data_IF_291661572429
#
_entry.id   IF_291661572429
#
_cell.length_a   1.000
_cell.length_b   1.000
_cell.length_c   1.000
_cell.angle_alpha   90.00
_cell.angle_beta   90.00
_cell.angle_gamma   90.00
#
_symmetry.space_group_name_H-M   'P 1'
#
loop_
_entity.id
_entity.type
_entity.pdbx_description
1 polymer ?
#
# COMPACT_ATOMS: atom_id res chain seq x y z
N UNK A 1 18.78 -15.19 -22.58
CA UNK A 1 17.64 -14.10 -21.47
C UNK A 1 17.66 -15.35 -20.41
N UNK A 2 18.75 -15.00 -19.56
CA UNK A 2 18.73 -15.37 -18.12
C UNK A 2 18.18 -14.76 -17.34
N UNK A 3 16.73 -15.31 -16.26
CA UNK A 3 16.63 -14.82 -15.02
C UNK A 3 17.44 -14.73 -13.89
N UNK A 4 17.57 -13.67 -13.05
CA UNK A 4 18.44 -13.81 -11.43
C UNK A 4 17.30 -14.77 -10.52
N UNK A 5 18.17 -15.45 -10.38
CA UNK A 5 18.15 -16.00 -8.96
C UNK A 5 18.14 -15.08 -7.81
N UNK A 6 16.93 -15.69 -6.63
CA UNK A 6 16.84 -14.87 -5.48
C UNK A 6 18.12 -15.02 -4.97
N UNK A 7 18.80 -13.97 -4.19
CA UNK A 7 20.01 -13.84 -3.75
C UNK A 7 19.83 -14.28 -2.26
N UNK A 8 20.60 -14.48 -1.38
CA UNK A 8 20.33 -14.98 0.07
C UNK A 8 19.77 -14.43 0.74
N UNK A 9 18.90 -14.59 1.59
CA UNK A 9 17.86 -13.51 2.11
C UNK A 9 16.68 -12.74 1.09
N UNK A 10 16.31 -13.04 0.09
CA UNK A 10 15.11 -12.95 -0.84
C UNK A 10 14.10 -14.10 -0.65
N UNK A 11 13.91 -14.33 0.32
CA UNK A 11 13.48 -16.08 0.23
C UNK A 11 11.81 -15.98 0.37
N UNK A 12 11.73 -14.47 0.31
CA UNK A 12 10.18 -14.51 0.88
C UNK A 12 9.09 -14.21 -0.27
N UNK A 13 8.00 -14.36 -0.23
CA UNK A 13 7.27 -14.84 -0.89
C UNK A 13 6.82 -13.65 -1.45
N UNK A 14 7.17 -12.55 -1.08
CA UNK A 14 6.93 -10.77 -1.79
C UNK A 14 8.10 -10.67 -3.11
N UNK A 15 9.05 -10.97 -2.47
CA UNK A 15 10.36 -11.65 -3.62
C UNK A 15 10.42 -12.01 -4.72
N UNK A 16 9.98 -13.48 -4.08
CA UNK A 16 9.21 -14.28 -5.66
C UNK A 16 8.45 -14.16 -6.22
N UNK A 17 6.81 -13.33 -5.92
CA UNK A 17 6.15 -13.02 -6.85
C UNK A 17 7.20 -11.42 -7.69
N UNK A 18 7.75 -10.97 -6.97
CA UNK A 18 8.50 -9.33 -7.59
C UNK A 18 9.12 -9.77 -8.85
N UNK A 19 10.45 -11.24 -8.76
CA UNK A 19 11.37 -11.72 -9.29
C UNK A 19 9.89 -12.46 -10.43
N UNK A 20 9.04 -12.73 -10.55
CA UNK A 20 7.83 -13.31 -11.24
C UNK A 20 7.11 -12.05 -12.32
N UNK A 21 7.69 -10.88 -11.73
CA UNK A 21 7.24 -9.67 -12.77
C UNK A 21 8.45 -9.95 -13.77
N UNK A 22 9.66 -10.68 -14.06
CA UNK A 22 10.42 -10.62 -14.91
C UNK A 22 9.86 -10.94 -16.52
N UNK A 23 9.79 -9.86 -17.45
CA UNK A 23 9.64 -10.45 -18.41
C UNK A 23 10.65 -10.55 -19.48
N UNK A 24 10.74 -11.88 -20.48
CA UNK A 24 11.66 -11.83 -21.48
C UNK A 24 11.61 -11.04 -22.43
N UNK A 25 10.57 -10.67 -23.02
CA UNK A 25 10.08 -9.89 -23.91
C UNK A 25 9.54 -9.06 -23.58
N UNK A 26 9.25 -7.65 -23.82
CA UNK A 26 8.66 -6.65 -23.67
C UNK A 26 8.32 -6.08 -24.85
N UNK A 27 6.88 -5.87 -25.47
CA UNK A 27 6.49 -5.47 -26.21
C UNK A 27 5.90 -4.23 -26.34
N UNK A 28 6.35 -3.03 -27.28
CA UNK A 28 6.06 -1.65 -27.46
C UNK A 28 4.37 -1.50 -27.57
N UNK A 29 3.70 -0.63 -26.61
CA UNK A 29 2.98 -0.36 -26.88
C UNK A 29 1.79 0.26 -27.70
N UNK A 30 3.03 1.41 -28.48
CA UNK A 30 3.15 2.01 -29.56
C UNK A 30 3.17 1.66 -31.14
N UNK A 31 4.39 0.76 -30.99
CA UNK A 31 4.52 0.09 -32.45
C UNK A 31 4.41 -1.16 -32.38
N UNK A 32 5.36 -1.89 -33.25
CA UNK A 32 5.21 -3.78 -32.82
C UNK A 32 6.66 -4.06 -33.03
N UNK A 33 7.53 -2.70 -32.28
CA UNK A 33 9.24 -3.23 -31.96
C UNK A 33 8.74 -4.49 -30.45
N UNK A 34 9.86 -5.12 -30.54
CA UNK A 34 10.28 -6.20 -29.27
C UNK A 34 11.53 -5.52 -29.04
N UNK A 35 11.15 -5.55 -27.48
CA UNK A 35 12.43 -5.24 -26.75
C UNK A 35 13.15 -6.17 -25.30
N UNK A 36 14.12 -6.72 -25.27
CA UNK A 36 14.79 -7.54 -24.26
C UNK A 36 16.13 -7.02 -23.63
N UNK A 37 16.47 -7.76 -22.97
CA UNK A 37 17.95 -7.88 -22.08
C UNK A 37 18.27 -9.17 -22.13
N UNK A 38 19.87 -8.74 -22.73
CA UNK A 38 20.55 -10.17 -22.70
C UNK A 38 21.50 -10.54 -21.01
N UNK A 39 21.86 -11.49 -21.07
CA UNK A 39 22.63 -12.04 -20.43
C UNK A 39 24.07 -11.07 -19.56
N UNK A 40 24.04 -9.78 -20.63
CA UNK A 40 25.36 -9.11 -20.28
C UNK A 40 24.83 -7.65 -19.83
N UNK A 41 23.14 -7.87 -20.01
CA UNK A 41 22.53 -6.74 -19.58
C UNK A 41 22.51 -5.41 -20.19
N UNK A 42 22.79 -5.94 -21.98
CA UNK A 42 22.46 -5.37 -22.96
C UNK A 42 20.96 -5.25 -23.41
N UNK A 43 20.33 -3.72 -23.25
CA UNK A 43 18.92 -3.50 -24.16
C UNK A 43 18.94 -3.71 -25.88
N UNK A 44 18.50 -4.72 -25.89
CA UNK A 44 17.92 -5.00 -27.52
C UNK A 44 16.44 -4.30 -28.32
N UNK A 45 16.25 -4.11 -29.07
CA UNK A 45 15.25 -4.32 -29.80
C UNK A 45 15.04 -4.69 -30.75
N UNK A 46 14.53 -5.44 -31.61
CA UNK A 46 14.04 -6.14 -32.90
C UNK A 46 12.89 -4.90 -33.34
N UNK A 47 13.20 -4.60 -34.39
CA UNK A 47 12.06 -3.97 -34.94
C UNK A 47 11.57 -4.29 -36.49
N UNK A 48 10.24 -3.84 -37.04
CA UNK A 48 9.32 -4.11 -37.71
C UNK A 48 10.52 -4.84 -38.79
N UNK A 49 11.06 -4.35 -39.36
CA UNK A 49 11.81 -4.78 -40.82
C UNK A 49 12.71 -6.19 -40.45
N UNK A 50 12.46 -6.66 -39.07
CA UNK A 50 13.66 -8.01 -38.48
C UNK A 50 14.87 -7.11 -38.34
N UNK A 51 15.29 -6.40 -38.04
CA UNK A 51 16.01 -5.99 -37.43
C UNK A 51 16.71 -5.46 -36.18
N UNK A 52 17.44 -6.51 -35.60
CA UNK A 52 17.83 -6.34 -34.11
C UNK A 52 19.21 -5.78 -33.79
N UNK A 53 19.34 -4.76 -32.86
CA UNK A 53 20.21 -3.99 -32.75
C UNK A 53 20.42 -3.69 -31.06
N UNK A 54 21.82 -3.31 -30.84
CA UNK A 54 21.57 -2.86 -29.45
C UNK A 54 21.45 -1.75 -29.08
N UNK A 55 21.21 -1.04 -28.34
CA UNK A 55 20.65 -0.07 -27.81
C UNK A 55 21.63 0.85 -26.54
N UNK A 56 21.99 -0.23 -25.54
CA UNK A 56 22.33 0.28 -24.77
C UNK A 56 23.28 -1.06 -23.79
N UNK A 57 24.49 -0.96 -23.35
CA UNK A 57 25.01 -2.07 -22.04
C UNK A 57 24.90 -1.57 -20.83
N UNK A 58 24.58 -1.68 -19.88
CA UNK A 58 24.86 -1.42 -18.37
C UNK A 58 26.72 -2.03 -18.29
N UNK A 59 27.30 -0.57 -17.17
CA UNK A 59 28.87 -1.30 -17.33
C UNK A 59 28.64 -2.44 -16.05
N UNK A 60 28.59 -3.68 -15.71
CA UNK A 60 28.11 -4.64 -14.51
C UNK A 60 29.81 -4.09 -13.74
N UNK A 61 29.90 -3.28 -13.01
CA UNK A 61 30.76 -2.69 -12.04
C UNK A 61 30.46 -3.38 -10.84
N UNK A 62 30.48 -4.62 -10.07
CA UNK A 62 30.75 -5.56 -8.98
C UNK A 62 29.38 -4.92 -8.04
N UNK A 63 28.32 -4.63 -7.85
CA UNK A 63 27.75 -4.70 -6.83
C UNK A 63 26.59 -5.58 -7.47
N UNK A 64 25.85 -6.59 -7.29
CA UNK A 64 25.02 -7.09 -8.25
C UNK A 64 23.74 -6.73 -7.75
N UNK A 65 23.16 -6.53 -8.91
CA UNK A 65 21.16 -5.98 -8.76
C UNK A 65 20.74 -6.92 -8.14
N UNK A 66 20.35 -6.65 -6.96
CA UNK A 66 19.25 -7.24 -6.34
C UNK A 66 17.93 -7.81 -6.82
N UNK A 67 17.82 -7.12 -8.46
CA UNK A 67 16.24 -7.60 -9.24
C UNK A 67 16.71 -7.85 -11.02
N UNK A 68 15.72 -8.38 -11.11
CA UNK A 68 15.50 -8.48 -12.66
C UNK A 68 15.47 -7.11 -13.39
N UNK A 69 16.21 -6.95 -15.07
CA UNK A 69 16.35 -6.10 -15.35
C UNK A 69 14.99 -6.06 -16.18
N UNK A 70 14.15 -4.40 -16.47
CA UNK A 70 13.08 -4.45 -16.65
C UNK A 70 12.88 -2.97 -17.61
N UNK A 71 11.67 -2.49 -18.31
CA UNK A 71 11.03 -1.56 -19.22
C UNK A 71 10.26 -1.28 -18.85
N UNK A 72 10.07 0.07 -19.18
CA UNK A 72 8.35 0.63 -18.80
C UNK A 72 8.58 1.87 -20.37
N UNK A 73 7.54 2.10 -20.87
CA UNK A 73 6.89 2.72 -21.75
C UNK A 73 6.12 4.01 -21.78
N UNK A 74 7.01 5.09 -21.57
CA UNK A 74 6.26 6.25 -20.87
C UNK A 74 5.31 7.34 -22.54
N UNK A 75 5.87 7.17 -23.40
CA UNK A 75 5.37 7.16 -24.68
C UNK A 75 5.85 6.52 -25.95
N UNK A 76 5.35 7.14 -27.21
CA UNK A 76 5.92 6.36 -28.42
C UNK A 76 7.70 6.75 -28.85
N UNK A 77 8.35 7.65 -27.62
CA UNK A 77 9.35 8.30 -28.13
C UNK A 77 10.31 8.27 -26.89
N UNK A 78 10.06 7.61 -25.75
CA UNK A 78 9.92 7.86 -24.40
C UNK A 78 10.40 6.57 -23.90
N UNK A 79 11.35 5.54 -23.70
CA UNK A 79 11.58 3.86 -23.04
C UNK A 79 12.15 4.50 -21.42
N UNK A 80 12.13 3.92 -20.70
CA UNK A 80 12.56 3.99 -19.20
C UNK A 80 13.22 2.54 -18.85
N UNK A 81 14.41 2.43 -18.76
CA UNK A 81 14.85 0.75 -18.59
C UNK A 81 16.03 0.54 -17.44
N UNK A 82 15.81 -0.31 -17.02
CA UNK A 82 16.65 -0.56 -15.34
C UNK A 82 17.81 -1.64 -15.54
N UNK A 83 18.59 -1.82 -14.97
CA UNK A 83 19.09 -3.24 -14.32
C UNK A 83 18.75 -3.86 -13.51
N UNK A 84 17.80 -3.74 -12.25
CA UNK A 84 17.42 -3.42 -11.26
C UNK A 84 17.96 -3.10 -10.06
N UNK A 85 19.13 -2.86 -10.42
CA UNK A 85 20.15 -2.05 -9.49
C UNK A 85 19.51 -0.60 -9.14
N UNK A 86 20.39 0.51 -8.60
CA UNK A 86 20.34 1.65 -8.85
C UNK A 86 20.60 2.35 -10.13
N UNK A 87 20.77 1.53 -11.26
CA UNK A 87 21.26 2.22 -12.83
C UNK A 87 19.98 2.00 -13.78
N UNK A 88 19.32 3.51 -13.86
CA UNK A 88 18.04 3.73 -14.85
C UNK A 88 18.79 4.70 -15.80
N UNK A 89 18.04 4.39 -16.96
CA UNK A 89 18.48 4.63 -18.07
C UNK A 89 16.92 5.35 -18.82
N UNK A 90 16.72 6.64 -19.25
CA UNK A 90 15.77 6.86 -20.20
C UNK A 90 16.10 7.32 -21.39
N UNK A 91 15.78 6.17 -22.93
CA UNK A 91 15.93 6.64 -24.42
C UNK A 91 14.89 7.54 -24.50
N UNK A 92 15.43 8.68 -25.31
CA UNK A 92 14.35 9.52 -26.08
C UNK A 92 14.89 8.83 -27.26
N UNK A 93 13.42 9.22 -28.04
CA UNK A 93 13.64 9.22 -29.83
C UNK A 93 13.58 10.52 -30.24
N UNK A 94 14.05 11.12 -30.90
CA UNK A 94 13.22 12.70 -31.28
C UNK A 94 13.76 12.62 -32.86
N UNK A 95 12.91 12.72 -33.89
CA UNK A 95 13.29 12.59 -35.56
C UNK A 95 14.63 11.70 -35.72
N UNK A 96 14.26 10.30 -35.11
CA UNK A 96 15.09 9.59 -35.58
C UNK A 96 16.78 9.33 -34.53
N UNK A 97 16.81 10.55 -33.98
CA UNK A 97 18.10 10.49 -33.37
C UNK A 97 17.28 9.87 -31.96
N UNK A 98 18.60 9.00 -31.15
CA UNK A 98 18.67 8.70 -30.15
C UNK A 98 19.02 8.98 -29.42
N UNK A 99 19.13 9.16 -27.80
CA UNK A 99 19.55 9.56 -26.54
C UNK A 99 19.14 8.73 -25.54
N UNK A 100 20.71 8.46 -24.99
CA UNK A 100 19.61 7.51 -23.22
C UNK A 100 20.40 8.66 -22.39
N UNK A 101 19.93 9.01 -21.67
CA UNK A 101 20.54 9.91 -20.55
C UNK A 101 20.06 9.04 -19.00
N UNK A 102 21.22 8.57 -18.28
CA UNK A 102 20.81 8.18 -16.46
C UNK A 102 19.96 8.66 -15.65
N UNK A 103 19.37 7.97 -14.79
CA UNK A 103 18.48 8.39 -14.00
C UNK A 103 19.13 8.37 -12.77
N UNK A 104 18.66 9.39 -12.52
CA UNK A 104 19.56 9.76 -11.09
C UNK A 104 18.52 9.51 -9.60
N UNK A 105 18.96 9.12 -8.04
CA UNK A 105 17.83 9.31 -7.28
C UNK A 105 17.19 7.98 -7.46
N UNK A 106 16.97 7.24 -7.58
CA UNK A 106 16.43 6.02 -7.68
C UNK A 106 16.97 4.78 -7.30
N UNK A 107 16.22 3.86 -6.16
CA UNK A 107 16.37 3.20 -5.57
C UNK A 107 16.21 1.74 -6.69
N UNK A 108 16.87 0.70 -5.47
CA UNK A 108 17.10 -0.81 -6.53
C UNK A 108 15.75 -1.16 -6.82
N UNK A 109 15.04 -1.82 -7.61
CA UNK A 109 13.87 -2.26 -7.93
C UNK A 109 13.34 -2.72 -9.70
N UNK A 110 11.83 -3.14 -9.98
CA UNK A 110 11.57 -3.39 -11.00
C UNK A 110 10.74 -2.28 -11.58
N UNK A 111 10.95 -1.30 -12.89
CA UNK A 111 9.98 -0.53 -13.44
C UNK A 111 8.32 -1.37 -13.70
N UNK A 112 7.67 -0.69 -12.89
CA UNK A 112 6.45 -1.29 -12.69
C UNK A 112 5.74 -0.44 -14.19
N UNK A 113 5.86 0.77 -14.42
CA UNK A 113 5.04 1.83 -15.25
C UNK A 113 5.91 2.85 -15.11
N UNK A 114 6.08 3.57 -16.56
CA UNK A 114 6.15 4.78 -16.98
C UNK A 114 5.49 5.73 -18.15
N UNK A 115 4.90 6.78 -17.83
CA UNK A 115 4.32 7.81 -18.39
C UNK A 115 4.86 9.61 -18.89
N UNK A 116 4.84 9.85 -19.70
CA UNK A 116 4.80 11.05 -19.75
C UNK A 116 3.30 11.95 -19.95
N UNK A 117 4.04 13.07 -19.39
CA UNK A 117 2.79 14.07 -19.65
C UNK A 117 3.47 15.22 -20.06
N UNK A 118 3.05 15.39 -21.55
CA UNK A 118 3.00 16.23 -22.01
C UNK A 118 3.36 17.88 -22.26
N UNK A 119 1.75 17.98 -21.43
CA UNK A 119 1.63 19.74 -21.11
C UNK A 119 2.57 20.04 -20.12
N UNK A 120 2.97 19.22 -19.03
CA UNK A 120 3.31 19.38 -18.13
C UNK A 120 5.19 19.19 -18.48
N UNK A 121 5.89 18.79 -19.54
CA UNK A 121 6.98 18.13 -19.43
C UNK A 121 7.48 17.61 -18.67
N UNK A 122 6.62 16.13 -18.48
CA UNK A 122 6.73 15.73 -16.93
C UNK A 122 7.20 14.43 -17.39
N UNK A 123 8.02 13.18 -16.72
CA UNK A 123 8.22 11.41 -16.82
C UNK A 123 8.36 11.26 -15.64
N UNK A 124 6.78 10.61 -14.79
CA UNK A 124 6.66 10.07 -14.20
C UNK A 124 6.97 8.07 -13.90
N UNK A 125 7.60 7.76 -13.10
CA UNK A 125 8.20 6.55 -13.37
C UNK A 125 7.55 5.48 -11.86
N UNK A 126 7.31 4.93 -12.06
CA UNK A 126 7.04 3.72 -11.17
C UNK A 126 8.06 2.79 -10.40
N UNK A 127 8.60 2.32 -9.30
CA UNK A 127 9.72 1.37 -9.32
C UNK A 127 8.98 0.64 -7.95
N UNK A 128 9.06 -0.39 -8.12
CA UNK A 128 8.51 -1.31 -6.59
C UNK A 128 9.78 -2.43 -6.27
N UNK A 129 10.00 -2.25 -4.72
CA UNK A 129 10.83 -3.11 -4.16
C UNK A 129 10.90 -3.45 -3.06
N UNK A 130 11.13 -4.30 -2.38
CA UNK A 130 11.32 -4.84 -1.08
C UNK A 130 12.05 -4.58 -0.26
N UNK A 131 11.13 -3.73 0.73
CA UNK A 131 11.52 -3.58 1.99
C UNK A 131 11.62 -3.71 3.29
N UNK A 132 12.08 -4.10 3.98
CA UNK A 132 12.10 -4.71 5.73
C UNK A 132 11.98 -3.69 6.75
N UNK A 133 11.18 -3.88 7.20
CA UNK A 133 10.67 -3.02 8.40
C UNK A 133 10.35 -3.43 9.99
N UNK A 134 10.83 -3.47 11.26
CA UNK A 134 11.00 -4.15 12.21
C UNK A 134 10.95 -5.85 11.87
N UNK A 135 12.00 -6.56 11.06
CA UNK A 135 12.05 -7.80 10.65
C UNK A 135 10.72 -8.29 9.69
N UNK A 136 9.84 -6.93 9.43
CA UNK A 136 8.93 -7.73 8.34
C UNK A 136 8.96 -7.23 6.84
N UNK A 137 8.84 -8.13 5.89
CA UNK A 137 9.27 -7.47 4.51
C UNK A 137 7.83 -6.72 4.14
N UNK A 138 7.66 -5.57 3.32
CA UNK A 138 6.90 -4.82 2.62
C UNK A 138 6.96 -4.48 1.29
N UNK A 139 6.17 -4.08 0.20
CA UNK A 139 6.72 -3.60 -0.97
C UNK A 139 6.67 -2.14 -0.90
N UNK A 140 7.15 -1.29 -1.60
CA UNK A 140 7.44 -0.18 -1.59
C UNK A 140 7.35 0.58 -2.94
N UNK A 141 6.53 1.54 -3.25
CA UNK A 141 6.32 1.73 -4.69
C UNK A 141 7.31 3.43 -4.53
N UNK A 142 8.35 3.33 -5.39
CA UNK A 142 8.56 4.24 -5.43
C UNK A 142 8.44 5.39 -6.91
N UNK A 143 7.97 6.92 -6.69
CA UNK A 143 7.46 7.29 -8.10
C UNK A 143 8.24 8.43 -7.89
N UNK A 144 8.90 8.50 -8.79
CA UNK A 144 9.85 9.91 -9.13
C UNK A 144 9.35 10.32 -11.10
N UNK A 145 9.35 11.61 -10.49
CA UNK A 145 8.63 12.67 -11.34
C UNK A 145 9.99 13.29 -12.06
N UNK A 146 10.34 13.30 -12.95
CA UNK A 146 11.47 14.17 -14.06
C UNK A 146 10.77 15.29 -14.61
N UNK A 147 11.49 16.51 -14.61
CA UNK A 147 11.08 17.29 -15.58
C UNK A 147 11.77 17.52 -16.99
N UNK A 148 11.63 17.24 -17.94
CA UNK A 148 12.36 17.01 -18.98
C UNK A 148 12.27 18.22 -20.48
N UNK A 149 13.23 18.72 -20.58
CA UNK A 149 13.33 20.13 -20.93
C UNK A 149 14.36 19.21 -22.53
N UNK A 150 13.47 19.20 -23.05
CA UNK A 150 13.98 18.92 -24.64
C UNK A 150 14.52 20.31 -25.32
N UNK A 151 15.67 20.30 -25.38
CA UNK A 151 15.96 21.51 -26.67
C UNK A 151 16.57 21.20 -27.47
N UNK A 152 16.14 21.47 -28.77
CA UNK A 152 16.54 21.43 -30.20
C UNK A 152 17.97 20.95 -30.51
N UNK A 153 18.96 21.75 -29.72
CA UNK A 153 20.37 21.14 -29.75
C UNK A 153 20.97 21.11 -28.46
N UNK A 154 20.46 20.87 -27.22
CA UNK A 154 21.31 20.84 -26.18
C UNK A 154 20.64 18.79 -25.76
N UNK A 155 21.70 18.12 -25.11
CA UNK A 155 21.24 16.91 -24.17
C UNK A 155 19.99 17.17 -23.17
N UNK A 156 19.00 16.31 -23.54
CA UNK A 156 18.00 16.67 -22.70
C UNK A 156 18.27 16.75 -20.96
N UNK A 157 17.97 17.93 -20.10
CA UNK A 157 18.53 17.89 -18.90
C UNK A 157 17.24 16.88 -18.20
N UNK A 158 17.39 15.80 -17.70
CA UNK A 158 16.69 15.68 -16.67
C UNK A 158 17.36 16.10 -15.01
N UNK A 159 15.99 16.80 -14.80
CA UNK A 159 15.72 17.30 -13.24
C UNK A 159 14.41 15.95 -12.76
N UNK A 160 15.05 15.55 -11.35
CA UNK A 160 14.24 15.45 -10.49
C UNK A 160 13.44 16.16 -9.81
N UNK A 161 12.28 16.40 -10.52
CA UNK A 161 11.07 17.00 -9.98
C UNK A 161 10.61 16.72 -8.51
N UNK A 162 10.01 15.69 -8.45
CA UNK A 162 9.05 15.38 -6.95
C UNK A 162 9.61 13.71 -6.82
N UNK A 163 9.88 13.54 -5.86
CA UNK A 163 10.12 11.94 -5.27
C UNK A 163 8.83 11.06 -4.64
N UNK A 164 8.13 10.42 -4.24
CA UNK A 164 7.10 10.19 -3.65
C UNK A 164 6.75 8.03 -3.57
N UNK A 165 7.27 7.89 -2.27
CA UNK A 165 6.91 6.81 -1.41
C UNK A 165 5.93 6.76 -0.89
N UNK A 166 5.17 5.22 -1.53
CA UNK A 166 4.35 4.67 -0.89
C UNK A 166 4.65 3.33 0.02
N UNK A 167 3.59 3.21 0.81
CA UNK A 167 4.01 1.29 1.43
C UNK A 167 3.02 0.42 1.79
N UNK A 168 3.51 -0.51 1.11
CA UNK A 168 1.75 -1.94 0.60
C UNK A 168 2.34 -2.85 2.04
N UNK A 169 1.22 -3.56 2.92
CA UNK A 169 1.61 -4.77 3.53
C UNK A 169 1.25 -5.62 2.67
N UNK A 170 2.08 -6.33 1.92
CA UNK A 170 1.45 -7.47 0.70
C UNK A 170 2.00 -7.00 -0.34
N UNK A 171 1.51 -7.88 -1.44
CA UNK A 171 2.14 -7.94 -3.12
C UNK A 171 1.38 -6.71 -3.59
N UNK A 172 2.01 -6.16 -4.17
CA UNK A 172 1.41 -5.29 -5.47
C UNK A 172 1.81 -6.01 -6.74
N UNK A 173 0.50 -6.21 -7.66
CA UNK A 173 0.26 -7.14 -8.79
C UNK A 173 0.27 -5.86 -10.11
N UNK A 174 -0.05 -5.07 -9.59
CA UNK A 174 -0.08 -4.07 -10.72
C UNK A 174 0.06 -2.42 -10.43
N UNK A 175 0.72 -1.47 -11.10
CA UNK A 175 0.52 0.06 -11.28
C UNK A 175 0.62 0.08 -12.45
N UNK A 176 -0.44 1.35 -12.68
CA UNK A 176 -0.80 2.50 -14.20
C UNK A 176 -0.82 3.83 -13.68
N UNK A 177 -0.16 4.91 -14.32
CA UNK A 177 0.00 6.02 -13.97
C UNK A 177 -0.60 6.49 -15.15
N UNK A 178 -1.40 7.24 -14.42
CA UNK A 178 -2.69 8.27 -15.78
C UNK A 178 -1.76 9.02 -16.61
N UNK A 179 -2.22 9.28 -17.51
CA UNK A 179 -1.81 9.93 -18.64
C UNK A 179 -1.82 11.93 -18.33
N UNK A 180 -2.72 11.56 -17.35
CA UNK A 180 -2.90 13.09 -16.41
C UNK A 180 -2.18 13.82 -15.75
N UNK A 181 -1.08 12.52 -15.44
CA UNK A 181 -0.38 12.59 -14.20
C UNK A 181 -1.03 12.95 -12.90
N UNK A 182 -1.76 12.80 -12.67
CA UNK A 182 -2.30 12.95 -11.66
C UNK A 182 -2.99 12.08 -10.33
N UNK A 183 -3.32 11.19 -11.04
CA UNK A 183 -3.50 9.71 -10.36
C UNK A 183 -3.45 8.41 -11.01
N UNK A 184 -2.66 7.01 -9.65
CA UNK A 184 -2.27 6.27 -10.38
C UNK A 184 -3.20 5.03 -9.88
N UNK A 185 -3.52 3.89 -10.84
CA UNK A 185 -4.48 2.88 -10.53
C UNK A 185 -3.49 1.65 -10.20
N UNK A 186 -3.66 0.96 -8.91
CA UNK A 186 -2.99 -0.41 -7.97
C UNK A 186 -3.71 -1.00 -7.75
N UNK A 187 -3.06 -2.10 -8.36
CA UNK A 187 -3.78 -3.75 -7.59
C UNK A 187 -2.60 -4.42 -7.04
N UNK A 188 -3.46 -4.10 -5.00
CA UNK A 188 -2.10 -4.68 -4.45
C UNK A 188 -3.29 -5.38 -3.39
N UNK A 189 -2.46 -6.17 -2.47
CA UNK A 189 -3.07 -6.79 -1.15
C UNK A 189 -3.29 -6.28 0.31
N UNK A 190 -3.12 -5.05 -0.13
CA UNK A 190 -3.27 -4.01 1.17
C UNK A 190 -3.20 -2.49 0.43
N UNK A 191 -3.80 -1.71 1.15
CA UNK A 191 -4.17 0.15 0.65
C UNK A 191 -2.72 0.37 1.31
N UNK A 192 -2.18 0.79 -0.24
CA UNK A 192 -0.80 2.20 0.00
C UNK A 192 -1.20 3.05 0.76
N UNK A 193 -0.22 3.78 1.77
CA UNK A 193 0.20 4.33 2.36
C UNK A 193 1.63 5.35 1.70
N UNK A 194 1.11 6.73 1.69
CA UNK A 194 2.61 7.84 1.30
C UNK A 194 3.08 7.35 2.63
N UNK A 195 4.35 7.44 2.58
CA UNK A 195 5.66 7.65 3.88
C UNK A 195 6.85 8.66 3.50
N UNK A 196 6.53 9.13 2.37
CA UNK A 196 7.59 10.16 1.87
C UNK A 196 7.08 10.80 0.50
N UNK A 197 6.95 12.52 0.47
CA UNK A 197 6.91 13.16 -0.80
C UNK A 197 7.73 14.53 -0.69
N UNK A 198 8.61 14.44 -1.53
CA UNK A 198 9.51 15.68 -1.42
C UNK A 198 8.97 17.25 -1.65
N UNK A 199 7.86 17.47 -2.37
CA UNK A 199 6.94 18.70 -2.23
C UNK A 199 6.05 19.06 -1.19
N UNK A 200 5.55 17.81 -0.65
CA UNK A 200 4.28 17.90 0.31
C UNK A 200 4.94 17.41 1.51
N UNK A 201 4.90 18.30 2.32
CA UNK A 201 5.35 17.51 3.66
C UNK A 201 3.76 16.29 3.57
N UNK A 202 4.00 15.50 4.38
CA UNK A 202 2.82 14.61 4.74
C UNK A 202 2.82 14.95 5.81
N UNK A 203 1.51 16.26 5.91
CA UNK A 203 1.35 16.22 7.24
C UNK A 203 -0.03 14.76 7.28
N UNK A 204 0.19 14.02 8.87
CA UNK A 204 -0.29 13.54 9.11
C UNK A 204 -1.51 14.47 9.37
N UNK A 205 -2.72 14.60 8.85
CA UNK A 205 -3.91 15.27 9.06
C UNK A 205 -3.88 15.14 10.70
N UNK A 206 -3.45 16.52 11.06
CA UNK A 206 -4.12 16.71 12.72
C UNK A 206 -5.08 17.10 12.53
N UNK A 207 -5.70 16.25 13.31
CA UNK A 207 -7.22 16.03 13.46
C UNK A 207 -8.42 16.87 13.00
N UNK A 208 -8.81 15.63 11.31
CA UNK A 208 -10.38 15.14 11.61
C UNK A 208 -9.97 14.47 10.52
N UNK A 209 -10.08 13.12 11.04
CA UNK A 209 -10.21 11.81 9.77
C UNK A 209 -9.10 11.41 9.31
N UNK A 210 -8.13 10.78 9.95
CA UNK A 210 -7.68 9.22 9.84
C UNK A 210 -7.01 8.49 10.60
N UNK A 211 -6.96 7.57 11.60
CA UNK A 211 -6.68 6.23 11.37
C UNK A 211 -5.02 5.91 10.97
N UNK A 212 -4.16 6.68 12.37
CA UNK A 212 -3.29 5.59 12.73
C UNK A 212 -4.16 4.27 13.04
N UNK A 213 -3.99 3.08 12.12
CA UNK A 213 -3.75 1.93 12.78
C UNK A 213 -2.65 1.54 13.10
N UNK A 214 -1.83 2.07 14.44
CA UNK A 214 -1.75 1.49 15.49
C UNK A 214 -3.29 0.67 15.78
N UNK A 215 -3.30 -0.79 15.19
CA UNK A 215 -4.02 -1.51 15.52
C UNK A 215 -5.22 -1.21 16.53
N UNK A 216 -6.16 -0.92 15.60
CA UNK A 216 -7.45 0.02 16.47
C UNK A 216 -7.92 -1.74 17.50
N UNK A 217 -7.46 -1.78 18.21
CA UNK A 217 -8.03 -2.81 19.18
C UNK A 217 -9.02 -1.84 19.20
N UNK A 218 -10.70 -2.41 18.80
CA UNK A 218 -11.67 -1.92 19.32
C UNK A 218 -11.63 -2.14 20.97
N UNK A 219 -12.36 -0.44 21.06
CA UNK A 219 -12.56 -0.09 22.58
C UNK A 219 -13.47 -1.53 23.19
N UNK A 220 -14.34 -1.84 22.45
CA UNK A 220 -15.03 -2.81 22.67
C UNK A 220 -15.49 -3.81 21.40
N UNK A 221 -15.50 -5.03 21.17
CA UNK A 221 -16.33 -6.02 20.88
C UNK A 221 -17.81 -6.03 20.91
N UNK A 222 -18.47 -6.44 19.94
CA UNK A 222 -19.84 -6.82 20.18
C UNK A 222 -20.57 -7.77 19.12
N UNK A 223 -21.41 -8.26 19.48
CA UNK A 223 -22.50 -9.80 18.62
C UNK A 223 -23.74 -9.51 18.74
N UNK A 224 -24.59 -10.06 17.82
CA UNK A 224 -25.89 -9.72 18.17
C UNK A 224 -26.64 -11.30 17.84
N UNK A 225 -27.29 -11.50 18.00
CA UNK A 225 -28.55 -12.29 17.49
C UNK A 225 -29.71 -11.65 17.18
N UNK A 226 -30.94 -12.41 17.19
CA UNK A 226 -32.31 -11.57 16.63
C UNK A 226 -33.28 -11.27 18.45
N UNK A 227 -32.09 -11.54 19.30
CA UNK A 227 -32.90 -11.24 20.54
C UNK A 227 -32.15 -10.33 21.34
N UNK A 228 -30.73 -10.60 21.43
CA UNK A 228 -30.03 -10.18 22.47
C UNK A 228 -28.27 -9.33 21.83
N UNK A 229 -28.10 -8.63 22.27
CA UNK A 229 -26.55 -8.14 22.39
C UNK A 229 -25.79 -8.30 23.14
N UNK A 230 -24.48 -8.72 22.67
CA UNK A 230 -23.35 -9.20 23.47
C UNK A 230 -22.10 -8.25 23.21
N UNK A 231 -21.69 -7.76 24.27
CA UNK A 231 -20.31 -6.67 24.22
C UNK A 231 -19.21 -6.94 24.85
N UNK A 232 -18.09 -7.38 24.73
CA UNK A 232 -16.85 -7.38 25.48
C UNK A 232 -16.31 -6.36 25.44
N UNK A 233 -15.44 -5.97 26.75
CA UNK A 233 -14.88 -4.47 26.88
C UNK A 233 -13.17 -4.99 27.31
N UNK A 234 -12.16 -4.66 26.92
CA UNK A 234 -11.21 -5.20 26.80
C UNK A 234 -10.49 -4.78 28.69
N UNK A 235 -10.16 -4.69 29.96
CA UNK A 235 -9.86 -3.83 31.12
C UNK A 235 -8.33 -3.52 31.14
N UNK A 236 -7.89 -2.47 30.69
CA UNK A 236 -6.56 -2.46 31.04
C UNK A 236 -5.35 -2.92 32.56
N UNK A 237 -4.92 -3.90 32.45
CA UNK A 237 -3.71 -4.34 33.32
C UNK A 237 -3.81 -3.59 34.67
N UNK A 238 -3.27 -2.63 34.94
CA UNK A 238 -3.92 -1.24 35.98
C UNK A 238 -4.50 -1.72 36.58
N UNK A 239 -5.92 -1.77 35.90
CA UNK A 239 -7.38 -1.71 36.15
C UNK A 239 -7.94 -2.65 36.44
N UNK A 240 -6.98 -4.19 36.50
CA UNK A 240 -7.84 -5.18 36.95
C UNK A 240 -8.60 -5.62 38.24
N UNK A 241 -7.79 -4.72 39.15
CA UNK A 241 -8.48 -5.03 40.53
C UNK A 241 -9.81 -4.31 41.27
N UNK A 242 -9.94 -3.25 40.08
CA UNK A 242 -11.10 -2.44 40.14
C UNK A 242 -12.60 -2.87 40.16
N UNK A 243 -13.22 -2.30 40.82
CA UNK A 243 -14.81 -2.54 40.13
C UNK A 243 -15.47 -1.55 39.30
N UNK A 244 -16.02 -2.14 37.73
CA UNK A 244 -16.19 -0.98 36.90
C UNK A 244 -17.47 -0.07 37.84
N UNK A 245 -18.18 0.78 37.35
CA UNK A 245 -19.17 1.52 37.46
C UNK A 245 -19.53 1.32 36.12
N UNK A 246 -20.96 0.49 36.07
CA UNK A 246 -21.84 0.40 35.06
C UNK A 246 -23.05 1.11 35.31
N UNK A 247 -23.38 1.83 34.14
CA UNK A 247 -24.89 2.27 34.62
C UNK A 247 -25.28 2.04 32.57
N UNK A 248 -26.40 1.20 32.69
CA UNK A 248 -27.22 1.35 31.57
C UNK A 248 -28.59 1.77 31.61
N UNK A 249 -29.08 1.99 30.58
CA UNK A 249 -30.51 2.47 30.82
C UNK A 249 -30.91 2.27 29.18
N UNK A 250 -32.55 2.11 28.53
CA UNK A 250 -32.93 1.82 27.68
C UNK A 250 -32.38 2.09 26.42
N UNK A 251 -31.70 2.97 26.48
CA UNK A 251 -31.45 4.19 25.19
C UNK A 251 -30.15 4.83 25.65
N UNK A 252 -29.28 4.10 26.41
CA UNK A 252 -28.22 4.74 26.48
C UNK A 252 -27.05 3.46 27.88
N UNK A 253 -25.67 3.69 27.49
CA UNK A 253 -24.67 3.35 28.22
C UNK A 253 -23.74 3.97 28.49
N UNK A 254 -23.02 3.59 29.93
CA UNK A 254 -22.13 4.38 30.54
C UNK A 254 -21.18 3.10 31.41
N UNK A 255 -19.70 3.14 31.08
CA UNK A 255 -19.31 2.01 31.75
C UNK A 255 -17.72 2.51 31.82
N UNK A 256 -17.61 3.34 33.28
CA UNK A 256 -16.54 3.84 33.64
C UNK A 256 -15.49 3.08 34.80
N UNK A 257 -14.43 2.99 34.83
CA UNK A 257 -13.21 3.10 35.92
C UNK A 257 -12.54 3.83 35.96
N UNK A 258 -12.92 4.55 37.39
CA UNK A 258 -12.20 5.84 38.56
C UNK A 258 -12.43 6.70 37.15
N UNK A 259 -11.75 7.23 36.80
CA UNK A 259 -11.48 8.31 35.87
C UNK A 259 -11.40 8.04 34.34
N UNK A 260 -11.49 6.81 33.90
CA UNK A 260 -11.38 6.47 32.62
C UNK A 260 -12.94 5.90 32.37
N UNK A 261 -13.55 6.35 30.89
CA UNK A 261 -14.40 5.93 30.38
C UNK A 261 -14.41 4.92 29.77
N UNK A 262 -14.58 3.59 29.91
CA UNK A 262 -14.56 2.89 28.92
C UNK A 262 -15.06 2.84 27.51
N UNK A 263 -16.75 2.99 27.57
CA UNK A 263 -17.59 2.77 26.90
C UNK A 263 -18.86 3.83 27.37
N UNK A 264 -18.86 4.96 26.23
CA UNK A 264 -20.36 5.62 26.97
C UNK A 264 -21.10 6.38 25.66
N UNK A 265 -22.26 6.19 25.25
CA UNK A 265 -23.14 6.69 24.47
C UNK A 265 -24.87 6.02 24.19
N UNK A 266 -25.60 6.82 23.29
CA UNK A 266 -26.75 6.52 23.14
C UNK A 266 -26.50 5.09 22.35
N UNK A 267 -27.81 4.18 22.57
CA UNK A 267 -27.85 2.96 21.69
C UNK A 267 -28.61 3.43 20.20
N UNK A 268 -28.03 2.68 19.43
CA UNK A 268 -28.98 2.77 18.30
C UNK A 268 -30.09 2.52 18.33
N UNK A 269 -30.69 1.40 18.48
CA UNK A 269 -32.28 1.36 18.91
C UNK A 269 -32.24 1.08 20.66
N UNK A 270 -33.77 0.82 21.52
CA UNK A 270 -33.70 0.84 22.39
C UNK A 270 -34.21 -0.71 22.81
N UNK A 271 -33.41 -0.95 24.32
CA UNK A 271 -32.95 -2.26 24.95
C UNK A 271 -34.48 -2.59 25.67
N UNK A 272 -34.68 -3.58 26.22
CA UNK A 272 -35.43 -4.33 27.11
C UNK A 272 -35.27 -3.53 28.65
N UNK A 273 -35.85 -2.79 28.78
CA UNK A 273 -36.03 -2.90 29.89
C UNK A 273 -34.68 -2.51 31.12
N UNK A 274 -34.11 -2.43 32.14
CA UNK A 274 -33.16 -2.31 33.14
C UNK A 274 -32.32 -4.54 33.27
N UNK A 275 -32.48 -4.88 32.26
CA UNK A 275 -32.44 -6.44 31.69
C UNK A 275 -30.45 -6.73 31.85
N UNK A 276 -30.35 -5.52 31.63
CA UNK A 276 -28.33 -5.66 31.58
C UNK A 276 -27.51 -6.67 32.94
N UNK A 277 -27.19 -7.73 32.03
CA UNK A 277 -26.25 -8.42 33.17
C UNK A 277 -25.12 -8.26 32.61
N UNK A 278 -23.78 -8.54 33.64
CA UNK A 278 -22.61 -8.95 33.10
C UNK A 278 -21.71 -9.48 34.44
N UNK A 279 -21.11 -9.78 33.59
CA UNK A 279 -19.75 -10.93 33.87
C UNK A 279 -18.24 -10.38 33.70
N UNK A 280 -17.28 -10.48 34.61
CA UNK A 280 -15.99 -10.35 34.42
C UNK A 280 -15.13 -11.71 34.47
N UNK A 281 -14.85 -11.92 32.97
CA UNK A 281 -13.69 -12.71 32.37
C UNK A 281 -12.23 -12.68 32.64
N UNK A 282 -11.58 -13.54 31.99
CA UNK A 282 -9.74 -13.33 32.85
C UNK A 282 -9.57 -11.91 32.55
N UNK A 283 -9.76 -10.98 30.96
CA UNK A 283 -8.88 -10.44 30.63
C UNK A 283 -9.86 -8.81 30.47
N UNK A 284 -11.71 -9.43 30.32
CA UNK A 284 -12.36 -8.56 29.25
C UNK A 284 -13.76 -8.30 30.57
N UNK A 285 -14.44 -7.70 30.51
CA UNK A 285 -15.92 -7.65 30.97
C UNK A 285 -16.85 -7.20 29.84
N UNK A 286 -17.70 -8.44 30.17
CA UNK A 286 -18.65 -9.36 29.21
C UNK A 286 -19.94 -8.68 29.52
N UNK A 287 -20.88 -8.26 28.81
CA UNK A 287 -22.26 -7.30 28.82
C UNK A 287 -23.37 -8.53 28.33
N UNK A 288 -24.45 -8.44 28.85
CA UNK A 288 -25.78 -8.58 28.15
C UNK A 288 -26.41 -8.29 28.14
N UNK A 289 -27.19 -7.97 26.85
CA UNK A 289 -28.40 -6.55 27.14
C UNK A 289 -29.50 -7.74 25.78
N UNK A 290 -30.51 -7.34 26.09
CA UNK A 290 -31.57 -7.66 25.60
C UNK A 290 -32.38 -6.86 24.71
N UNK A 291 -32.87 -7.06 23.53
CA UNK A 291 -33.14 -6.06 22.46
C UNK A 291 -34.43 -6.03 22.75
N UNK A 292 -35.42 -4.42 22.69
CA UNK A 292 -36.65 -4.13 22.89
C UNK A 292 -37.63 -4.63 21.77
N UNK A 293 -36.90 -5.18 20.96
CA UNK A 293 -37.56 -5.60 19.54
C UNK A 293 -37.00 -6.62 18.89
N UNK A 294 -37.32 -7.53 19.00
CA UNK A 294 -36.85 -9.17 18.49
C UNK A 294 -36.93 -9.48 16.61
N UNK A 295 -35.93 -9.26 16.56
CA UNK A 295 -35.15 -9.49 14.59
C UNK A 295 -34.75 -8.53 14.45
N UNK A 296 -34.97 -7.33 15.67
CA UNK A 296 -34.49 -5.69 15.02
C UNK A 296 -32.76 -5.85 14.69
N UNK A 297 -32.17 -5.98 13.38
CA UNK A 297 -30.60 -5.86 13.64
C UNK A 297 -30.09 -4.67 13.71
N UNK A 298 -29.25 -4.22 14.45
CA UNK A 298 -28.46 -3.38 14.72
C UNK A 298 -27.39 -3.00 14.11
N UNK A 299 -26.61 -1.90 12.99
CA UNK A 299 -25.91 -2.19 12.41
C UNK A 299 -24.80 -1.06 12.97
N UNK A 300 -24.74 -0.27 14.11
CA UNK A 300 -24.06 -0.04 15.66
C UNK A 300 -24.67 -0.29 16.88
N UNK A 301 -23.66 -0.30 17.83
CA UNK A 301 -24.08 -0.22 18.88
C UNK A 301 -24.15 1.27 19.85
N UNK A 302 -23.53 1.75 19.26
CA UNK A 302 -23.92 3.49 19.94
C UNK A 302 -24.02 3.96 18.47
N UNK A 303 -24.49 5.17 18.69
CA UNK A 303 -25.20 5.88 17.69
C UNK A 303 -23.88 7.02 16.97
N UNK A 304 -22.93 6.59 15.72
CA UNK A 304 -22.22 7.21 15.50
C UNK A 304 -20.76 6.83 16.11
N UNK A 305 -21.05 5.84 17.01
CA UNK A 305 -19.56 5.59 17.17
C UNK A 305 -18.49 4.58 16.11
N UNK A 306 -17.57 4.76 15.95
CA UNK A 306 -16.64 4.05 15.21
C UNK A 306 -15.33 3.61 16.09
N UNK A 307 -15.81 3.18 17.35
CA UNK A 307 -15.08 3.20 18.40
C UNK A 307 -15.40 0.85 18.47
N UNK A 308 -16.43 0.67 18.17
CA UNK A 308 -16.42 -0.75 18.39
C UNK A 308 -16.78 -1.54 16.99
N UNK A 309 -16.20 -3.01 16.95
CA UNK A 309 -16.51 -3.87 15.96
C UNK A 309 -17.40 -4.75 16.41
N UNK A 310 -18.16 -4.94 15.08
CA UNK A 310 -19.42 -5.97 15.51
C UNK A 310 -18.88 -7.43 14.75
N UNK A 311 -18.86 -8.58 15.85
CA UNK A 311 -18.04 -9.72 15.53
C UNK A 311 -19.69 -10.92 14.95
N UNK A 312 -19.49 -11.77 14.34
CA UNK A 312 -20.49 -12.22 13.39
C UNK A 312 -20.88 -13.38 14.01
N UNK A 313 -20.07 -13.94 15.18
CA UNK A 313 -20.14 -14.89 16.15
C UNK A 313 -19.44 -15.22 17.52
N UNK A 314 -20.08 -15.64 18.59
CA UNK A 314 -19.49 -15.60 19.92
C UNK A 314 -17.90 -16.38 19.77
N UNK A 315 -17.95 -17.21 18.68
CA UNK A 315 -16.49 -18.29 18.59
C UNK A 315 -15.41 -17.46 18.28
N UNK A 316 -15.45 -16.73 17.47
CA UNK A 316 -14.15 -15.56 17.21
C UNK A 316 -13.96 -14.49 18.18
N UNK A 317 -15.12 -14.67 19.01
CA UNK A 317 -14.50 -13.72 20.26
C UNK A 317 -13.83 -14.02 21.73
N UNK A 318 -13.55 -15.46 21.56
CA UNK A 318 -13.30 -16.54 22.35
C UNK A 318 -11.52 -16.18 22.01
N UNK A 319 -11.25 -16.65 21.11
CA UNK A 319 -9.92 -16.48 20.00
C UNK A 319 -9.55 -14.96 19.83
N UNK A 320 -10.36 -13.92 20.34
CA UNK A 320 -9.11 -12.53 20.69
C UNK A 320 -8.69 -12.14 22.18
N UNK A 321 -9.33 -13.02 22.84
CA UNK A 321 -9.20 -13.33 24.42
C UNK A 321 -8.29 -14.25 25.26
N UNK A 322 -7.64 -15.00 24.29
CA UNK A 322 -6.76 -15.75 24.85
C UNK A 322 -5.25 -15.25 23.90
#
# INVERSE_FOLDING_TARGET
VSHREPSPGQDSLLEARLFGFHNHLYRNPFDDCCWFFDEAESLWCLNENSELRCVYTFNSSGNGSSYNCSIAFASEKIIVFGNGGSSYCMLIINNGQEKVIPITDADPGILMDAQYIDDKKLVKIGICCIVEEKGKKRSKIVLLSYLLNLHDNIPGVLNLYQRQELLVHGAIDYLYIEPSGEYINMLSQDNPKFIFDSLKSIVEEGSEHSNKKKLKIPKYYWSQDEDSLTVWLKIPDDYRKLRPNIKITPTAISIQLEDIVLIQGEFQFRLEGDTATWTMEKDALKLELIKNESGQMWNELIKGDTGGEHLPNETLAAEIHT
#
